data_IF_312707091411
#
_entry.id   IF_312707091411
#
_cell.length_a   1.000
_cell.length_b   1.000
_cell.length_c   1.000
_cell.angle_alpha   90.00
_cell.angle_beta   90.00
_cell.angle_gamma   90.00
#
_symmetry.space_group_name_H-M   'P 1'
#
loop_
_entity.id
_entity.type
_entity.pdbx_description
1 polymer ?
#
# COMPACT_ATOMS: atom_id res chain seq x y z
N UNK A 1 20.10 8.46 36.97
CA UNK A 1 20.84 8.54 35.51
C UNK A 1 19.34 8.42 34.96
N UNK A 2 18.91 9.23 33.84
CA UNK A 2 17.60 9.82 33.48
C UNK A 2 18.07 8.56 32.42
N UNK A 3 16.31 7.72 32.36
CA UNK A 3 16.04 6.84 31.12
C UNK A 3 16.52 7.39 30.06
N UNK A 4 17.13 6.82 29.06
CA UNK A 4 17.34 7.26 28.02
C UNK A 4 16.59 6.26 26.56
N UNK A 5 15.53 5.14 27.53
CA UNK A 5 14.93 4.93 26.57
C UNK A 5 13.92 5.46 25.59
N UNK A 6 13.30 6.32 25.40
CA UNK A 6 12.10 6.52 25.14
C UNK A 6 11.99 8.30 24.88
N UNK A 7 13.82 8.68 24.30
CA UNK A 7 13.60 10.24 24.38
C UNK A 7 13.30 9.95 22.35
N UNK A 8 12.56 10.52 22.13
CA UNK A 8 11.74 10.66 20.72
C UNK A 8 12.19 12.72 20.30
N UNK A 9 12.56 12.62 18.87
CA UNK A 9 13.31 13.76 18.50
C UNK A 9 12.53 14.07 17.02
N UNK A 10 12.18 15.23 16.80
CA UNK A 10 11.44 15.86 15.73
C UNK A 10 12.95 15.90 14.05
N UNK A 11 12.24 15.51 13.36
CA UNK A 11 13.22 15.09 12.08
C UNK A 11 12.16 15.97 10.84
N UNK A 12 12.63 17.54 10.41
CA UNK A 12 12.07 18.11 9.65
C UNK A 12 12.80 17.65 8.22
N UNK A 13 12.33 17.58 7.45
CA UNK A 13 12.20 17.67 5.65
C UNK A 13 12.39 19.18 5.43
N UNK A 14 13.44 19.63 4.56
CA UNK A 14 13.81 20.77 4.32
C UNK A 14 12.80 21.37 3.08
N UNK A 15 12.66 20.46 2.31
CA UNK A 15 12.47 20.38 0.65
C UNK A 15 10.74 20.38 0.86
N UNK A 16 10.23 19.49 1.44
CA UNK A 16 8.70 18.94 1.53
C UNK A 16 8.15 19.37 2.71
N UNK A 17 8.44 20.36 3.30
CA UNK A 17 7.57 20.96 4.49
C UNK A 17 6.88 19.89 5.47
N UNK A 18 7.43 18.84 5.58
CA UNK A 18 7.06 17.73 6.34
C UNK A 18 7.87 17.61 7.67
N UNK A 19 7.48 17.19 8.58
CA UNK A 19 8.25 16.34 9.72
C UNK A 19 7.59 15.08 10.55
N UNK A 20 8.22 14.37 11.17
CA UNK A 20 8.12 13.44 11.53
C UNK A 20 9.18 13.13 13.14
N UNK A 21 8.43 12.44 13.45
CA UNK A 21 8.79 11.21 15.08
C UNK A 21 9.39 10.75 14.82
N UNK A 22 11.23 10.66 15.27
CA UNK A 22 11.62 9.80 15.27
C UNK A 22 12.52 9.58 16.86
N UNK A 23 11.92 7.85 17.14
CA UNK A 23 12.55 7.91 18.45
C UNK A 23 14.67 7.61 18.22
N UNK A 24 14.92 7.43 19.47
CA UNK A 24 16.63 7.60 19.72
C UNK A 24 16.70 6.17 19.53
N UNK A 25 16.39 5.17 19.17
CA UNK A 25 16.27 3.57 19.06
C UNK A 25 16.24 3.59 17.49
N UNK A 26 15.18 3.92 17.07
CA UNK A 26 14.67 3.79 15.56
C UNK A 26 15.74 4.32 14.52
N UNK A 27 15.83 3.76 13.47
CA UNK A 27 16.45 4.25 12.12
C UNK A 27 15.37 5.47 11.69
N UNK A 28 16.19 6.40 11.08
CA UNK A 28 15.71 7.34 10.55
C UNK A 28 14.82 7.09 9.58
N UNK A 29 15.13 5.89 8.24
CA UNK A 29 14.18 5.59 7.31
C UNK A 29 13.54 4.87 8.04
N UNK A 30 13.61 4.27 8.93
CA UNK A 30 12.27 2.90 9.42
C UNK A 30 10.79 3.86 10.34
N UNK A 31 11.30 5.35 11.00
CA UNK A 31 10.95 6.04 10.95
C UNK A 31 9.88 6.71 10.29
N UNK A 32 10.70 7.38 9.29
CA UNK A 32 9.59 8.04 8.25
C UNK A 32 8.99 6.95 7.27
N UNK A 33 9.46 5.96 6.93
CA UNK A 33 8.27 4.91 6.57
C UNK A 33 7.19 4.36 7.04
N UNK A 34 7.42 4.47 8.39
CA UNK A 34 5.71 4.16 9.24
C UNK A 34 5.12 5.91 9.37
N UNK A 35 5.59 6.85 9.06
CA UNK A 35 4.55 7.62 8.83
C UNK A 35 4.33 8.22 7.44
N UNK A 36 4.40 7.10 6.80
CA UNK A 36 4.05 7.01 5.44
C UNK A 36 5.06 8.16 4.40
N UNK A 37 6.44 8.28 4.87
CA UNK A 37 6.85 9.23 3.85
C UNK A 37 7.18 8.35 3.09
N UNK A 38 7.11 8.49 1.41
CA UNK A 38 7.98 7.55 0.40
C UNK A 38 9.55 8.04 -0.13
N UNK A 39 10.26 7.51 0.50
CA UNK A 39 11.53 7.83 0.58
C UNK A 39 12.43 6.49 -0.21
N UNK A 40 13.47 7.02 -0.82
CA UNK A 40 14.07 6.27 -1.77
C UNK A 40 14.99 5.10 -0.70
N UNK A 41 15.28 3.80 -0.87
CA UNK A 41 15.69 2.69 -0.21
C UNK A 41 15.31 1.50 -0.76
N UNK A 42 16.66 0.70 -0.64
CA UNK A 42 16.22 -0.80 -0.99
C UNK A 42 16.41 -1.70 0.05
N UNK A 43 18.00 -1.60 0.60
CA UNK A 43 18.59 -2.68 1.75
C UNK A 43 18.16 -2.68 3.29
N UNK A 44 18.21 -1.41 3.55
CA UNK A 44 17.75 -1.17 4.77
C UNK A 44 18.55 -1.94 5.83
N UNK A 45 20.00 -2.18 5.32
CA UNK A 45 20.57 -2.97 6.01
C UNK A 45 22.39 -1.58 6.23
N UNK A 46 22.36 -0.68 5.43
CA UNK A 46 23.61 -0.01 5.37
C UNK A 46 24.53 -0.70 4.11
N UNK A 47 24.28 -1.72 3.13
CA UNK A 47 24.84 -2.02 1.91
C UNK A 47 24.68 -1.54 0.50
N UNK A 48 23.75 -0.82 0.09
CA UNK A 48 23.57 -0.54 -1.28
C UNK A 48 23.55 1.24 -1.51
N UNK A 49 23.74 2.01 -0.31
CA UNK A 49 23.79 3.39 -0.24
C UNK A 49 22.81 4.13 -1.07
N UNK A 50 21.20 3.40 -1.09
CA UNK A 50 20.47 3.91 -1.97
C UNK A 50 19.48 5.29 -0.73
N UNK A 51 19.78 5.26 0.30
CA UNK A 51 18.96 5.62 1.46
C UNK A 51 19.58 6.86 1.99
N UNK A 52 20.71 7.25 1.03
CA UNK A 52 21.46 8.70 1.57
C UNK A 52 20.61 9.97 1.82
N UNK A 53 20.87 10.37 2.86
CA UNK A 53 20.28 11.94 3.28
C UNK A 53 21.14 12.87 3.56
N UNK A 54 21.10 13.96 3.42
CA UNK A 54 22.55 14.89 3.98
C UNK A 54 21.48 16.16 5.15
N UNK A 55 22.31 15.81 6.32
CA UNK A 55 21.95 16.35 7.49
C UNK A 55 22.27 17.57 7.46
N UNK A 56 21.25 18.73 7.82
CA UNK A 56 21.19 20.38 7.42
C UNK A 56 21.80 21.10 8.76
N UNK A 57 20.69 20.19 10.29
CA UNK A 57 21.04 20.85 11.51
C UNK A 57 20.95 19.23 12.15
N UNK A 58 21.41 19.75 12.82
CA UNK A 58 20.85 18.92 14.68
C UNK A 58 22.38 17.90 14.65
N UNK A 59 22.26 16.73 15.09
CA UNK A 59 23.16 15.53 15.43
C UNK A 59 22.30 14.00 15.18
N UNK A 60 22.95 13.19 14.54
CA UNK A 60 22.86 11.95 14.07
C UNK A 60 23.87 10.80 15.13
N UNK A 61 23.11 10.25 15.33
CA UNK A 61 24.66 8.80 16.17
C UNK A 61 23.68 7.79 15.22
N UNK A 62 25.11 6.94 14.98
CA UNK A 62 24.90 5.43 14.08
C UNK A 62 24.59 4.46 15.04
N UNK A 63 23.35 3.23 14.71
CA UNK A 63 22.82 2.60 15.63
C UNK A 63 23.42 1.22 14.81
N UNK A 64 23.33 1.15 13.95
CA UNK A 64 23.86 0.12 12.66
C UNK A 64 24.90 -0.06 12.15
N UNK A 65 26.15 -1.10 12.28
CA UNK A 65 26.99 -1.06 11.07
C UNK A 65 26.77 -1.10 9.73
N UNK A 66 27.41 -0.29 8.99
CA UNK A 66 27.08 -0.71 7.28
C UNK A 66 28.59 -0.83 6.37
N UNK A 67 28.28 -1.53 5.18
CA UNK A 67 29.36 -1.72 4.51
C UNK A 67 29.85 -0.52 3.05
N UNK A 68 28.41 -0.07 3.53
CA UNK A 68 28.87 1.06 2.44
C UNK A 68 29.56 2.21 2.75
N UNK A 69 30.26 2.87 1.42
CA UNK A 69 31.32 3.62 2.33
C UNK A 69 30.98 4.60 1.23
N UNK A 70 30.48 5.67 2.34
CA UNK A 70 30.44 6.96 1.67
C UNK A 70 31.67 7.65 1.32
N UNK A 71 31.61 8.71 0.28
CA UNK A 71 32.80 9.24 -0.08
C UNK A 71 33.41 10.70 0.66
N UNK A 72 35.04 10.93 0.80
CA UNK A 72 34.87 12.02 1.89
C UNK A 72 34.26 13.17 1.53
N UNK A 73 33.79 13.57 0.13
CA UNK A 73 32.96 14.48 -0.35
C UNK A 73 31.35 14.45 0.17
N UNK A 74 31.18 13.14 0.41
CA UNK A 74 29.69 12.89 0.45
C UNK A 74 29.52 13.50 2.21
N UNK A 75 30.78 12.70 2.64
CA UNK A 75 30.85 12.98 4.28
C UNK A 75 31.18 14.45 4.80
N UNK A 76 31.61 15.07 4.01
CA UNK A 76 32.24 16.76 3.93
C UNK A 76 30.69 17.37 3.89
N UNK A 77 29.95 16.50 3.24
CA UNK A 77 28.62 17.67 2.96
C UNK A 77 27.38 17.02 3.39
N UNK A 78 27.66 16.36 4.48
CA UNK A 78 26.83 16.20 5.99
C UNK A 78 25.92 14.82 5.35
N UNK A 79 26.70 14.44 3.92
CA UNK A 79 25.66 12.81 4.14
C UNK A 79 25.84 11.40 4.66
N UNK A 80 24.65 10.74 5.18
CA UNK A 80 24.75 10.05 5.76
C UNK A 80 23.66 9.06 5.26
N UNK A 81 23.27 7.76 5.86
CA UNK A 81 22.59 6.25 5.64
C UNK A 81 21.91 6.57 6.58
N UNK A 82 20.23 7.04 6.28
CA UNK A 82 19.28 6.74 7.17
C UNK A 82 19.01 5.57 7.83
N UNK A 83 19.34 4.73 6.60
CA UNK A 83 19.02 3.10 7.35
C UNK A 83 19.40 2.71 8.88
N UNK A 84 20.87 3.31 8.76
CA UNK A 84 22.02 2.94 9.92
C UNK A 84 22.10 4.25 10.90
N UNK A 85 21.37 5.18 10.85
CA UNK A 85 21.47 6.40 11.83
C UNK A 85 20.28 6.60 12.52
N UNK A 86 20.11 6.93 13.83
CA UNK A 86 19.25 7.71 14.20
C UNK A 86 19.12 9.01 14.76
N UNK A 87 18.58 9.63 15.38
CA UNK A 87 18.54 11.47 15.73
C UNK A 87 18.85 11.35 16.99
N UNK A 88 20.36 11.97 17.09
CA UNK A 88 20.53 12.45 18.81
C UNK A 88 20.73 13.93 19.42
N UNK A 89 19.34 14.50 18.10
CA UNK A 89 18.43 15.64 19.18
C UNK A 89 17.53 16.05 17.88
N UNK A 90 16.61 16.91 17.84
CA UNK A 90 15.84 17.55 16.81
C UNK A 90 16.84 18.04 15.71
N UNK A 91 16.93 17.26 14.42
CA UNK A 91 17.60 17.57 13.02
C UNK A 91 16.09 17.86 12.10
N UNK A 92 17.15 18.57 11.43
CA UNK A 92 16.61 18.98 9.34
C UNK A 92 17.71 18.49 8.54
N UNK A 93 16.30 18.06 7.68
CA UNK A 93 17.56 16.63 6.47
C UNK A 93 16.94 17.59 4.89
N UNK A 94 17.80 17.29 4.17
CA UNK A 94 17.52 17.79 2.90
C UNK A 94 17.76 15.60 2.19
N UNK A 95 16.43 16.05 1.96
CA UNK A 95 16.67 14.59 0.72
C UNK A 95 14.96 14.57 -0.06
N UNK A 96 15.12 14.20 -0.97
CA UNK A 96 14.02 13.81 -1.88
C UNK A 96 12.97 12.62 -1.59
N UNK A 97 11.65 13.23 -1.09
CA UNK A 97 10.77 12.07 -1.25
C UNK A 97 10.11 11.35 -2.82
N UNK A 98 9.54 10.50 -2.64
CA UNK A 98 9.08 9.90 -4.01
C UNK A 98 8.27 10.68 -4.01
N UNK A 99 7.85 11.53 -5.24
CA UNK A 99 6.47 12.40 -5.52
C UNK A 99 5.61 11.90 -6.51
N UNK A 100 6.20 10.60 -7.27
CA UNK A 100 5.00 10.05 -8.35
C UNK A 100 5.64 8.78 -8.68
N UNK A 101 4.62 7.68 -9.03
CA UNK A 101 4.56 6.61 -9.40
C UNK A 101 5.71 6.08 -10.28
N UNK A 102 6.12 7.26 -11.49
CA UNK A 102 6.96 7.11 -12.32
C UNK A 102 8.45 7.14 -12.00
N UNK A 103 8.70 7.75 -10.60
CA UNK A 103 10.11 7.70 -10.11
C UNK A 103 10.25 6.66 -9.53
N UNK A 104 9.57 5.24 -9.35
CA UNK A 104 9.89 4.15 -9.23
C UNK A 104 10.26 3.57 -10.15
N UNK A 105 11.35 2.62 -10.56
CA UNK A 105 11.82 1.77 -11.67
C UNK A 105 11.20 0.72 -11.00
N UNK A 106 10.91 -0.07 -11.98
CA UNK A 106 10.88 -1.59 -12.11
C UNK A 106 11.89 -2.56 -11.21
N UNK A 107 11.23 -3.17 -10.88
CA UNK A 107 12.41 -4.02 -10.16
C UNK A 107 11.89 -5.36 -9.89
N UNK A 108 12.78 -6.51 -9.95
CA UNK A 108 12.95 -8.07 -10.55
C UNK A 108 13.27 -8.47 -8.74
N UNK A 109 12.67 -9.52 -8.12
CA UNK A 109 12.90 -9.66 -7.06
C UNK A 109 12.32 -10.96 -6.75
N UNK A 110 13.52 -12.29 -6.36
CA UNK A 110 12.97 -13.29 -5.67
C UNK A 110 12.34 -13.37 -4.41
N UNK A 111 11.21 -13.76 -3.92
CA UNK A 111 10.85 -13.72 -3.04
C UNK A 111 10.19 -15.33 -2.56
N UNK A 112 10.18 -14.97 -0.98
CA UNK A 112 9.52 -16.52 -0.43
C UNK A 112 8.22 -16.60 0.28
N UNK A 113 7.32 -17.52 -0.16
CA UNK A 113 6.42 -17.48 0.74
C UNK A 113 6.67 -17.71 2.25
N UNK A 114 5.84 -16.87 3.26
CA UNK A 114 5.97 -17.06 4.45
C UNK A 114 4.65 -18.02 4.73
N UNK A 115 3.70 -17.28 4.62
CA UNK A 115 1.92 -17.86 4.93
C UNK A 115 1.27 -17.77 3.62
N UNK A 116 0.55 -19.12 3.37
CA UNK A 116 -0.49 -18.91 3.15
C UNK A 116 -1.89 -19.24 3.71
N UNK A 117 -2.60 -18.74 3.73
CA UNK A 117 -4.45 -19.04 4.30
C UNK A 117 -5.19 -18.73 3.39
N UNK A 118 -6.07 -20.14 3.43
CA UNK A 118 -7.17 -20.18 2.80
C UNK A 118 -8.28 -19.88 3.02
N UNK A 119 -9.13 -18.77 2.82
CA UNK A 119 -10.57 -18.17 3.85
C UNK A 119 -11.64 -19.28 3.32
N UNK A 120 -11.62 -18.98 1.91
CA UNK A 120 -12.55 -20.17 1.56
C UNK A 120 -11.66 -20.97 0.15
N UNK A 121 -12.55 -21.82 -0.24
CA UNK A 121 -12.54 -22.66 -1.67
C UNK A 121 -12.09 -21.68 -3.12
N UNK A 122 -12.33 -20.38 -2.98
CA UNK A 122 -12.40 -19.16 -3.43
C UNK A 122 -11.32 -18.39 -3.36
N UNK A 123 -10.86 -17.95 -2.34
CA UNK A 123 -9.97 -17.08 -1.92
C UNK A 123 -8.79 -17.43 -1.01
N UNK A 124 -8.01 -16.82 -1.21
CA UNK A 124 -6.50 -16.71 -0.31
C UNK A 124 -5.64 -15.70 -0.03
N UNK A 125 -5.12 -15.23 0.78
CA UNK A 125 -4.41 -14.68 1.35
C UNK A 125 -2.82 -15.44 1.26
N UNK A 126 -1.76 -14.83 0.58
CA UNK A 126 -0.50 -15.06 0.41
C UNK A 126 0.49 -14.27 1.34
N UNK A 127 1.27 -14.23 1.54
CA UNK A 127 2.42 -13.26 2.38
C UNK A 127 3.80 -14.06 1.90
N UNK A 128 4.42 -13.00 1.17
CA UNK A 128 5.65 -13.57 0.33
C UNK A 128 6.85 -12.39 1.62
N UNK A 129 7.95 -13.21 1.57
CA UNK A 129 8.63 -12.11 2.10
C UNK A 129 10.26 -12.09 0.93
N UNK A 130 10.59 -10.42 0.66
CA UNK A 130 12.20 -10.41 0.62
C UNK A 130 13.00 -10.48 0.51
N UNK A 131 14.12 -10.74 0.22
CA UNK A 131 15.48 -10.98 1.24
C UNK A 131 15.75 -9.50 1.97
N UNK A 132 16.52 -9.62 2.99
CA UNK A 132 16.77 -8.38 3.42
C UNK A 132 17.79 -7.48 2.58
N UNK A 133 18.41 -7.90 1.66
CA UNK A 133 19.38 -7.10 0.71
C UNK A 133 18.69 -6.41 -0.35
N UNK A 134 17.45 -6.67 -0.65
CA UNK A 134 16.40 -5.84 -2.05
C UNK A 134 14.88 -6.14 -1.42
N UNK A 135 14.55 -4.70 -1.12
CA UNK A 135 13.35 -4.52 -0.20
C UNK A 135 12.36 -4.25 -1.89
N UNK A 136 10.90 -4.43 -2.00
CA UNK A 136 10.08 -3.82 -2.67
C UNK A 136 9.84 -2.63 -2.36
N UNK A 137 10.30 -1.15 -3.37
CA UNK A 137 9.95 0.28 -3.37
C UNK A 137 8.81 0.39 -4.34
N UNK A 138 7.52 0.39 -3.39
CA UNK A 138 6.59 0.91 -4.21
C UNK A 138 5.53 1.32 -3.38
N UNK A 139 4.73 2.49 -4.10
CA UNK A 139 3.58 3.65 -3.03
C UNK A 139 2.12 2.66 -3.39
N UNK A 140 0.91 2.74 -1.99
CA UNK A 140 0.30 2.12 -1.95
C UNK A 140 -0.65 2.05 -2.34
N UNK A 141 -1.51 1.07 -3.08
CA UNK A 141 -2.15 0.73 -3.68
C UNK A 141 -1.75 0.27 -5.54
N UNK A 142 -0.64 0.60 -5.45
CA UNK A 142 0.33 -0.22 -6.71
C UNK A 142 0.23 -1.98 -6.84
N UNK A 143 0.38 -2.68 -7.65
CA UNK A 143 0.68 -3.82 -8.13
C UNK A 143 1.95 -4.28 -8.37
N UNK A 144 1.90 -5.56 -8.90
CA UNK A 144 2.90 -6.36 -9.27
C UNK A 144 2.57 -7.50 -9.99
N UNK A 145 3.54 -7.84 -10.98
CA UNK A 145 3.55 -9.21 -11.56
C UNK A 145 4.08 -10.56 -10.20
N UNK A 146 3.44 -11.32 -9.99
CA UNK A 146 3.93 -12.49 -9.53
C UNK A 146 3.90 -14.05 -10.12
N UNK A 147 5.24 -14.27 -10.27
CA UNK A 147 5.42 -15.60 -11.03
C UNK A 147 5.81 -17.28 -10.43
N UNK A 148 5.06 -17.84 -10.33
CA UNK A 148 5.33 -19.74 -10.20
C UNK A 148 5.88 -20.01 -11.43
N UNK A 149 7.26 -20.50 -11.54
CA UNK A 149 7.81 -21.66 -12.48
C UNK A 149 7.39 -21.27 -13.88
N UNK A 150 6.94 -20.10 -14.19
CA UNK A 150 6.88 -19.60 -15.50
C UNK A 150 4.81 -19.43 -15.83
N UNK A 151 4.31 -19.15 -14.46
CA UNK A 151 2.84 -19.12 -14.51
C UNK A 151 2.76 -17.86 -13.82
N UNK A 152 2.41 -16.86 -14.68
CA UNK A 152 2.17 -15.41 -13.91
C UNK A 152 1.20 -14.50 -14.44
N UNK A 153 0.77 -13.76 -13.24
CA UNK A 153 -0.25 -13.22 -13.14
C UNK A 153 -0.03 -11.86 -12.22
N UNK A 154 -1.01 -10.80 -12.59
CA UNK A 154 -0.78 -9.34 -12.15
C UNK A 154 -1.58 -9.45 -10.62
N UNK A 155 -1.35 -8.57 -9.60
CA UNK A 155 -1.78 -8.59 -8.15
C UNK A 155 -1.77 -7.45 -7.46
N UNK A 156 -2.40 -6.94 -6.83
CA UNK A 156 -2.06 -5.08 -6.23
C UNK A 156 -1.56 -6.08 -4.56
N UNK A 157 -1.08 -4.81 -3.81
CA UNK A 157 -0.46 -5.08 -2.94
C UNK A 157 -1.61 -4.74 -1.77
N UNK A 158 -1.79 -5.52 -0.66
CA UNK A 158 -2.52 -5.82 0.15
C UNK A 158 -2.00 -4.84 1.32
N UNK A 159 -0.60 -4.75 1.10
CA UNK A 159 0.38 -4.16 2.12
C UNK A 159 0.87 -2.83 2.17
N UNK A 160 0.15 -2.55 3.20
CA UNK A 160 1.26 -0.80 3.55
C UNK A 160 2.79 -0.68 2.89
N UNK A 161 3.37 -0.13 2.45
CA UNK A 161 4.63 0.41 1.94
C UNK A 161 6.02 0.51 3.39
N UNK A 162 4.45 1.22 4.54
CA UNK A 162 5.32 0.68 5.68
C UNK A 162 5.57 -0.26 6.31
N UNK A 163 4.82 -1.94 5.72
CA UNK A 163 5.28 -2.68 6.21
C UNK A 163 6.73 -3.81 6.42
N UNK A 164 7.41 -2.96 5.31
CA UNK A 164 9.06 -3.39 5.12
C UNK A 164 9.05 -4.54 4.06
N UNK A 165 9.36 -5.63 4.28
CA UNK A 165 9.90 -7.13 3.70
C UNK A 165 8.68 -8.04 3.44
N UNK A 166 7.36 -7.70 3.94
CA UNK A 166 6.63 -8.36 4.13
C UNK A 166 5.14 -8.26 3.21
N UNK A 167 5.24 -8.68 2.22
CA UNK A 167 3.58 -8.30 1.02
C UNK A 167 2.55 -8.97 1.04
N UNK A 168 1.96 -8.81 0.97
CA UNK A 168 0.41 -9.48 0.90
C UNK A 168 -0.34 -9.06 -0.33
N UNK A 169 -0.59 -10.16 -0.57
CA UNK A 169 -1.81 -10.16 -2.41
C UNK A 169 -3.10 -11.14 -1.38
N UNK A 170 -4.33 -10.81 -1.91
CA UNK A 170 -5.76 -11.56 -2.06
C UNK A 170 -5.80 -11.78 -3.23
N UNK A 171 -6.01 -13.10 -3.57
CA UNK A 171 -6.09 -14.36 -4.60
C UNK A 171 -7.22 -14.91 -4.55
N UNK A 172 -8.44 -14.38 -5.58
CA UNK A 172 -9.55 -15.52 -6.18
C UNK A 172 -9.29 -16.32 -7.10
N UNK A 173 -9.85 -17.34 -6.96
CA UNK A 173 -9.15 -18.80 -7.59
C UNK A 173 -9.93 -18.73 -8.46
N UNK A 174 -9.43 -17.78 -9.97
CA UNK A 174 -10.22 -18.05 -11.13
C UNK A 174 -9.60 -18.67 -12.02
N UNK A 175 -10.11 -19.69 -12.96
CA UNK A 175 -9.83 -21.20 -13.86
C UNK A 175 -8.91 -20.36 -15.12
N UNK A 176 -9.04 -18.94 -15.17
CA UNK A 176 -8.26 -18.68 -16.40
C UNK A 176 -6.79 -17.85 -15.61
N UNK A 177 -6.93 -17.53 -14.13
CA UNK A 177 -5.15 -17.60 -13.70
C UNK A 177 -4.41 -18.71 -13.54
N UNK A 178 -3.31 -18.82 -14.19
CA UNK A 178 -2.43 -19.61 -13.65
C UNK A 178 -2.06 -19.89 -12.83
N UNK A 179 -1.41 -18.60 -11.84
CA UNK A 179 -0.69 -18.59 -10.90
C UNK A 179 -1.76 -18.92 -9.70
N UNK A 180 -3.00 -17.98 -9.62
CA UNK A 180 -4.15 -18.69 -8.42
C UNK A 180 -4.46 -20.42 -8.68
N UNK A 181 -4.68 -21.02 -10.28
CA UNK A 181 -4.87 -22.26 -10.35
C UNK A 181 -4.08 -23.10 -9.20
N UNK A 182 -2.15 -22.52 -9.59
CA UNK A 182 -1.29 -23.32 -8.84
C UNK A 182 -0.96 -22.85 -7.15
N UNK A 183 -1.72 -22.06 -7.09
CA UNK A 183 -1.95 -22.10 -5.86
C UNK A 183 -3.10 -22.53 -4.79
N UNK A 184 -4.66 -22.31 -5.41
CA UNK A 184 -5.68 -23.63 -5.31
C UNK A 184 -5.17 -24.74 -5.18
N UNK A 185 -4.75 -25.28 -5.83
CA UNK A 185 -3.78 -26.88 -6.00
C UNK A 185 -2.51 -27.06 -5.53
N UNK A 186 -2.36 -26.40 -4.30
CA UNK A 186 -1.65 -26.23 -3.70
C UNK A 186 0.17 -26.01 -3.72
N UNK A 187 0.59 -26.25 -5.04
CA UNK A 187 1.45 -26.21 -5.90
C UNK A 187 2.43 -24.67 -5.05
N UNK A 188 2.09 -23.91 -4.86
CA UNK A 188 2.11 -22.55 -3.83
C UNK A 188 2.10 -23.10 -2.48
N UNK A 189 3.33 -23.37 -1.43
CA UNK A 189 3.33 -23.74 -0.41
C UNK A 189 4.02 -22.62 0.37
N UNK A 190 4.35 -22.86 1.55
CA UNK A 190 5.33 -21.86 2.43
C UNK A 190 6.61 -22.43 2.02
N UNK A 191 7.55 -21.46 2.06
CA UNK A 191 8.83 -21.83 1.22
C UNK A 191 9.13 -22.24 -0.02
N UNK A 192 8.14 -21.57 -1.03
CA UNK A 192 7.96 -21.88 -1.94
C UNK A 192 8.28 -19.90 -2.62
N UNK A 193 9.67 -20.41 -3.64
CA UNK A 193 10.28 -19.46 -4.33
C UNK A 193 9.28 -18.16 -5.61
N UNK A 194 9.06 -17.06 -5.59
CA UNK A 194 8.48 -16.46 -6.44
C UNK A 194 8.89 -15.52 -7.05
N UNK A 195 8.94 -15.22 -8.37
CA UNK A 195 9.58 -14.05 -8.90
C UNK A 195 8.83 -12.98 -8.73
N UNK A 196 9.03 -11.52 -8.31
CA UNK A 196 8.38 -10.65 -8.29
C UNK A 196 8.79 -9.47 -9.27
N UNK A 197 7.59 -9.34 -10.03
CA UNK A 197 8.43 -7.76 -11.03
C UNK A 197 7.08 -6.40 -10.59
N UNK A 198 7.73 -5.55 -10.42
CA UNK A 198 6.68 -4.75 -10.16
C UNK A 198 7.95 -3.14 -9.83
N UNK A 199 7.43 -2.28 -8.99
CA UNK A 199 5.70 -2.00 -9.11
C UNK A 199 5.15 -1.21 -10.29
N UNK A 200 3.85 -1.92 -10.78
CA UNK A 200 3.47 -1.56 -11.81
C UNK A 200 2.06 -0.71 -10.77
N UNK A 201 1.26 0.22 -12.25
CA UNK A 201 -0.12 0.83 -11.99
C UNK A 201 -0.24 2.14 -11.44
N UNK A 202 -1.19 3.45 -11.49
CA UNK A 202 -1.01 4.53 -11.07
C UNK A 202 -2.53 4.89 -10.03
N UNK A 203 -2.71 3.31 -9.21
CA UNK A 203 -3.74 2.99 -8.92
C UNK A 203 -3.41 4.08 -6.97
N UNK A 204 -3.14 4.86 -6.95
CA UNK A 204 -2.05 5.78 -5.41
C UNK A 204 -3.48 6.69 -4.61
N UNK A 205 -2.68 7.14 -4.00
CA UNK A 205 -3.27 8.13 -2.80
C UNK A 205 -3.25 9.57 -3.51
N UNK A 206 -3.99 10.29 -3.66
CA UNK A 206 -3.86 11.69 -3.93
C UNK A 206 -3.23 12.74 -2.64
N UNK A 207 -2.50 12.64 -1.99
CA UNK A 207 -1.85 13.30 -0.56
C UNK A 207 -2.27 14.70 -0.38
N UNK A 208 -2.09 15.46 -1.84
CA UNK A 208 -2.45 16.91 -1.59
C UNK A 208 -3.79 17.48 -1.56
N UNK A 209 -4.73 16.24 -1.55
CA UNK A 209 -6.21 16.97 -1.74
C UNK A 209 -6.92 16.97 -0.16
N UNK A 210 -7.39 17.87 -0.41
CA UNK A 210 -8.53 17.90 1.05
C UNK A 210 -9.52 17.58 1.04
N UNK A 211 -9.92 16.74 0.02
CA UNK A 211 -11.67 16.09 0.19
C UNK A 211 -11.87 15.02 0.60
N UNK A 212 -12.71 14.60 0.81
CA UNK A 212 -12.70 13.39 1.94
C UNK A 212 -12.52 12.33 0.34
N UNK A 213 -12.11 11.05 1.30
CA UNK A 213 -11.88 10.04 0.76
C UNK A 213 -12.85 9.25 0.40
N UNK A 214 -13.32 8.53 -1.00
CA UNK A 214 -14.21 7.36 -0.76
C UNK A 214 -13.73 6.16 -1.72
N UNK A 215 -13.91 5.16 -0.95
CA UNK A 215 -13.25 3.53 -1.16
C UNK A 215 -14.86 2.68 -1.44
N UNK A 216 -14.53 2.22 -2.88
CA UNK A 216 -15.46 1.06 -3.41
C UNK A 216 -14.39 0.26 -3.81
N UNK A 217 -14.83 -1.55 -3.22
CA UNK A 217 -14.08 -2.35 -3.53
C UNK A 217 -15.43 -3.34 -3.85
N UNK A 218 -14.78 -4.13 -4.87
CA UNK A 218 -16.07 -5.71 -5.04
C UNK A 218 -15.02 -6.89 -4.48
N UNK A 219 -15.53 -7.34 -3.57
CA UNK A 219 -14.90 -8.73 -3.02
C UNK A 219 -13.20 -8.82 -2.71
N UNK A 220 -12.46 -9.20 -3.89
CA UNK A 220 -10.80 -8.80 -3.20
C UNK A 220 -10.50 -8.04 -3.39
N UNK A 221 -10.88 -6.54 -4.39
CA UNK A 221 -10.70 -5.27 -4.62
C UNK A 221 -10.54 -4.86 -3.32
N UNK A 222 -10.72 -4.84 -2.09
CA UNK A 222 -10.21 -4.87 -0.49
C UNK A 222 -8.59 -4.57 -0.76
N UNK A 223 -8.25 -5.54 -1.16
CA UNK A 223 -6.79 -5.69 -0.95
C UNK A 223 -5.93 -4.19 -1.66
N UNK A 224 -5.75 -3.80 -2.29
CA UNK A 224 -5.29 -2.48 -2.68
C UNK A 224 -5.85 -1.45 -1.83
N UNK A 225 -7.13 -1.35 -1.39
CA UNK A 225 -7.69 -0.57 -0.76
C UNK A 225 -7.30 -0.59 0.61
N UNK A 226 -7.16 -1.74 0.74
CA UNK A 226 -6.02 -1.68 2.68
C UNK A 226 -5.24 -1.37 2.37
N UNK A 227 -4.64 -1.50 1.69
CA UNK A 227 -2.95 -0.35 1.55
C UNK A 227 -3.21 1.08 1.85
N UNK A 228 -3.94 1.86 0.47
CA UNK A 228 -4.34 2.80 0.62
C UNK A 228 -4.70 3.48 1.76
N UNK A 229 -5.22 2.80 2.78
CA UNK A 229 -6.04 3.38 4.04
C UNK A 229 -5.37 3.23 4.81
N UNK A 230 -4.42 2.14 4.86
CA UNK A 230 -2.97 1.94 5.91
C UNK A 230 -2.41 2.85 5.87
N UNK A 231 -2.22 3.44 4.67
CA UNK A 231 -0.97 4.63 4.05
C UNK A 231 -1.77 6.13 4.38
N UNK A 232 -2.91 6.52 4.44
CA UNK A 232 -3.44 7.41 4.66
C UNK A 232 -3.43 7.48 6.23
N UNK A 233 -3.47 6.62 6.94
CA UNK A 233 -3.25 6.12 8.07
C UNK A 233 -2.02 6.78 8.91
N UNK A 234 -0.65 6.26 7.93
CA UNK A 234 0.79 6.40 8.15
C UNK A 234 1.24 7.64 7.67
N UNK A 235 0.05 8.75 6.82
CA UNK A 235 0.36 9.68 7.03
C UNK A 235 -0.49 10.67 7.78
N UNK A 236 -0.95 10.33 8.68
CA UNK A 236 -1.67 11.35 9.72
C UNK A 236 -3.10 11.84 9.13
N UNK A 237 -3.47 11.49 7.69
CA UNK A 237 -4.38 12.05 6.80
C UNK A 237 -6.02 12.39 7.09
N UNK A 238 -6.22 13.02 7.97
CA UNK A 238 -7.33 13.94 8.48
C UNK A 238 -8.85 13.91 7.92
N UNK A 239 -8.24 13.42 6.63
CA UNK A 239 -9.72 13.78 5.44
C UNK A 239 -11.12 12.28 5.92
N UNK A 240 -12.05 13.12 6.50
CA UNK A 240 -13.00 12.35 6.05
C UNK A 240 -13.15 11.03 5.60
N UNK A 241 -13.32 9.79 6.09
CA UNK A 241 -13.34 8.59 5.05
C UNK A 241 -14.38 7.47 4.94
N UNK A 242 -14.99 7.41 3.57
CA UNK A 242 -15.85 6.35 3.39
C UNK A 242 -15.42 5.22 3.05
N UNK A 243 -16.32 4.31 3.31
CA UNK A 243 -15.41 2.96 2.74
C UNK A 243 -16.75 2.01 2.24
N UNK A 244 -17.02 1.88 1.28
CA UNK A 244 -18.20 0.85 0.27
C UNK A 244 -17.26 -0.36 0.40
N UNK A 245 -17.50 -1.57 0.58
CA UNK A 245 -17.26 -3.05 0.28
C UNK A 245 -18.76 -3.99 -0.17
N UNK A 246 -18.24 -3.74 -1.50
CA UNK A 246 -19.39 -5.13 -1.82
C UNK A 246 -18.67 -6.21 -2.35
N UNK A 247 -19.78 -6.76 -1.68
CA UNK A 247 -19.44 -8.86 -1.74
C UNK A 247 -20.56 -9.69 -2.03
N UNK A 248 -20.51 -10.70 -2.62
CA UNK A 248 -21.20 -11.87 -3.13
C UNK A 248 -22.21 -11.99 -1.84
N UNK A 249 -23.46 -12.44 -1.89
CA UNK A 249 -24.74 -12.03 -0.94
C UNK A 249 -24.60 -13.41 -0.08
N UNK A 250 -24.06 -14.29 -0.89
CA UNK A 250 -23.66 -15.63 -0.17
C UNK A 250 -22.79 -16.22 0.44
N UNK A 251 -21.69 -15.14 0.77
CA UNK A 251 -20.75 -15.13 2.21
C UNK A 251 -21.30 -14.37 2.89
N UNK A 252 -22.19 -14.23 2.83
CA UNK A 252 -23.22 -13.48 4.32
C UNK A 252 -22.03 -12.49 4.65
N UNK A 253 -21.19 -11.85 4.98
CA UNK A 253 -20.33 -10.83 5.30
C UNK A 253 -18.75 -10.70 4.26
N UNK A 254 -18.28 -9.87 4.13
CA UNK A 254 -16.47 -9.56 3.75
C UNK A 254 -16.00 -10.51 4.64
N UNK A 255 -15.03 -11.44 3.63
CA UNK A 255 -13.96 -11.63 4.17
C UNK A 255 -13.08 -11.08 5.35
N UNK A 256 -12.91 -9.94 5.51
CA UNK A 256 -11.72 -9.18 6.57
C UNK A 256 -12.78 -8.32 7.10
N UNK A 257 -14.12 -8.39 7.14
CA UNK A 257 -15.21 -7.49 7.51
C UNK A 257 -14.69 -7.09 9.01
N UNK A 258 -13.94 -7.50 9.47
CA UNK A 258 -13.60 -7.27 11.15
C UNK A 258 -12.44 -6.39 11.35
N UNK A 259 -11.62 -6.92 10.33
CA UNK A 259 -10.50 -5.77 9.65
C UNK A 259 -10.84 -4.32 9.45
N UNK A 260 -11.38 -3.70 8.59
CA UNK A 260 -12.72 -3.04 7.94
C UNK A 260 -13.41 -2.28 8.98
N UNK A 261 -13.78 -2.91 9.71
CA UNK A 261 -14.73 -2.32 10.92
C UNK A 261 -13.54 -1.71 12.09
N UNK A 262 -12.18 -2.32 12.47
CA UNK A 262 -11.39 -1.86 13.50
C UNK A 262 -10.75 -0.57 13.03
N UNK A 263 -10.71 -0.32 11.59
CA UNK A 263 -10.19 1.51 11.25
C UNK A 263 -11.26 2.39 12.20
N UNK A 264 -12.32 2.00 12.80
CA UNK A 264 -13.11 3.34 13.38
C UNK A 264 -12.95 3.45 14.48
N UNK A 265 -11.49 2.69 15.24
CA UNK A 265 -11.25 3.18 16.33
C UNK A 265 -9.70 3.68 15.85
N UNK A 266 -9.51 3.80 14.87
CA UNK A 266 -8.29 5.02 14.39
C UNK A 266 -8.58 6.48 13.91
N UNK A 267 -9.78 6.40 13.02
CA UNK A 267 -9.97 7.40 12.41
C UNK A 267 -11.64 8.02 13.31
N UNK A 268 -11.86 9.16 13.84
CA UNK A 268 -12.95 9.79 14.37
C UNK A 268 -14.10 9.91 12.64
N UNK A 269 -13.65 10.01 11.77
CA UNK A 269 -14.47 10.39 10.47
C UNK A 269 -14.40 9.13 9.51
N UNK A 270 -14.32 8.29 10.23
CA UNK A 270 -14.96 6.64 9.22
C UNK A 270 -16.00 6.84 9.24
N UNK A 271 -16.41 6.13 7.76
CA UNK A 271 -17.71 5.71 7.67
C UNK A 271 -17.43 3.78 6.67
N UNK A 272 -18.24 2.65 7.51
CA UNK A 272 -18.09 1.68 6.66
C UNK A 272 -19.36 1.12 6.36
N UNK A 273 -19.89 0.98 5.12
CA UNK A 273 -21.02 0.32 4.88
C UNK A 273 -20.75 -0.80 3.75
N UNK A 274 -20.80 -2.13 4.22
CA UNK A 274 -21.21 -3.29 3.38
C UNK A 274 -21.84 -3.82 2.57
N UNK A 275 -22.25 -3.41 1.30
CA UNK A 275 -22.70 -4.20 0.27
C UNK A 275 -22.86 -5.46 -0.63
N UNK A 276 -24.18 -5.81 0.21
CA UNK A 276 -24.30 -7.48 -0.33
C UNK A 276 -25.04 -7.49 -1.68
N UNK A 277 -24.31 -8.09 -2.62
CA UNK A 277 -24.59 -8.03 -4.11
C UNK A 277 -24.94 -9.34 -4.41
N UNK A 278 -26.06 -9.69 -5.19
CA UNK A 278 -25.98 -10.49 -5.95
C UNK A 278 -25.26 -11.00 -7.77
N UNK A 279 -24.48 -12.00 -7.53
CA UNK A 279 -23.76 -11.85 -8.40
C UNK A 279 -23.91 -13.36 -9.11
N UNK A 280 -24.03 -13.49 -10.06
CA UNK A 280 -23.95 -14.98 -10.76
C UNK A 280 -23.14 -14.94 -11.90
N UNK A 281 -21.90 -15.56 -11.92
CA UNK A 281 -20.72 -15.74 -12.31
C UNK A 281 -21.08 -16.26 -14.16
N UNK A 282 -22.45 -16.95 -14.29
CA UNK A 282 -22.53 -17.45 -15.43
C UNK A 282 -23.73 -16.51 -16.36
N UNK A 283 -23.84 -15.53 -15.78
CA UNK A 283 -24.21 -14.68 -16.87
C UNK A 283 -23.97 -13.17 -17.55
N UNK A 284 -24.09 -13.38 -18.33
CA UNK A 284 -23.42 -12.13 -19.79
C UNK A 284 -23.61 -10.89 -19.32
N UNK A 285 -24.78 -10.44 -17.89
CA UNK A 285 -25.03 -9.10 -17.93
C UNK A 285 -24.60 -8.99 -16.45
N UNK A 286 -23.90 -9.98 -15.70
CA UNK A 286 -23.72 -9.80 -14.70
C UNK A 286 -22.83 -8.21 -14.02
N UNK A 287 -21.51 -8.24 -14.74
CA UNK A 287 -21.18 -7.09 -14.70
C UNK A 287 -21.87 -5.59 -14.61
N UNK A 288 -22.96 -5.50 -15.40
CA UNK A 288 -23.65 -3.80 -15.20
C UNK A 288 -24.59 -4.57 -14.04
N UNK A 289 -24.86 -5.57 -13.83
CA UNK A 289 -26.15 -5.60 -12.79
C UNK A 289 -25.37 -5.45 -11.63
N UNK A 290 -24.30 -6.01 -11.60
CA UNK A 290 -23.35 -5.60 -9.76
C UNK A 290 -23.06 -4.22 -10.30
N UNK A 291 -22.97 -3.65 -11.32
CA UNK A 291 -22.48 -1.96 -11.02
C UNK A 291 -23.67 -1.00 -11.08
N UNK A 292 -25.14 -1.53 -11.13
CA UNK A 292 -25.95 -0.76 -11.05
C UNK A 292 -26.81 -1.18 -9.27
N UNK A 293 -26.05 -2.07 -8.86
CA UNK A 293 -26.35 -2.93 -6.95
C UNK A 293 -25.41 -1.73 -6.50
N UNK A 294 -24.34 -1.58 -6.39
CA UNK A 294 -22.97 -0.98 -6.15
C UNK A 294 -23.78 0.56 -5.97
N UNK A 295 -23.65 0.94 -7.40
CA UNK A 295 -24.30 2.62 -7.73
C UNK A 295 -25.56 2.96 -6.42
N UNK A 296 -26.61 2.23 -6.68
CA UNK A 296 -27.86 2.42 -5.92
C UNK A 296 -27.74 2.37 -4.38
N UNK A 297 -26.55 1.80 -3.84
CA UNK A 297 -26.06 1.89 -2.30
C UNK A 297 -25.41 3.27 -2.29
N UNK A 298 -25.05 4.03 -3.38
CA UNK A 298 -23.99 5.13 -2.33
C UNK A 298 -24.69 6.50 -2.55
N UNK A 299 -24.07 7.13 -1.63
CA UNK A 299 -24.60 8.30 -1.38
C UNK A 299 -23.56 9.17 -2.70
N UNK A 300 -24.22 9.92 -3.45
CA UNK A 300 -23.98 10.48 -4.07
C UNK A 300 -23.42 12.18 -3.54
N UNK A 301 -24.23 12.97 -2.77
CA UNK A 301 -23.55 13.95 -2.30
C UNK A 301 -22.27 13.58 -1.47
N UNK A 302 -22.03 12.70 -1.07
CA UNK A 302 -20.48 12.33 -0.12
C UNK A 302 -19.49 11.95 -1.79
N UNK A 303 -19.64 11.18 -2.67
CA UNK A 303 -19.18 10.90 -4.10
C UNK A 303 -19.30 11.99 -4.75
N UNK A 304 -19.63 12.74 -4.76
CA UNK A 304 -19.22 14.07 -5.88
C UNK A 304 -18.30 15.02 -5.22
N UNK A 305 -18.37 14.70 -3.80
CA UNK A 305 -17.27 15.68 -3.16
C UNK A 305 -15.86 15.13 -2.72
N UNK A 306 -16.21 13.53 -3.32
CA UNK A 306 -15.03 13.10 -2.82
C UNK A 306 -13.60 12.62 -4.00
N UNK A 307 -12.86 12.81 -3.43
CA UNK A 307 -11.82 11.55 -4.28
C UNK A 307 -12.16 10.00 -4.21
N UNK A 308 -12.30 9.61 -5.14
CA UNK A 308 -13.16 8.49 -5.57
C UNK A 308 -12.11 7.19 -6.17
N UNK A 309 -12.00 6.17 -5.17
CA UNK A 309 -10.87 5.44 -5.42
C UNK A 309 -11.92 3.87 -5.65
N UNK A 310 -11.61 3.14 -6.98
CA UNK A 310 -12.42 1.99 -7.20
C UNK A 310 -11.62 0.80 -7.19
N UNK A 311 -11.94 -0.27 -6.33
CA UNK A 311 -10.93 -1.33 -7.05
C UNK A 311 -12.12 -2.93 -7.37
N UNK A 312 -12.37 -3.01 -8.79
CA UNK A 312 -13.10 -4.00 -9.07
C UNK A 312 -12.84 -4.61 -10.37
N UNK A 313 -13.77 -5.85 -11.39
CA UNK A 313 -13.46 -6.25 -12.03
C UNK A 313 -13.42 -5.26 -13.45
N UNK A 314 -12.85 -5.30 -14.73
CA UNK A 314 -12.26 -4.13 -15.48
C UNK A 314 -14.22 -3.81 -16.35
N UNK A 315 -14.47 -4.65 -16.05
CA UNK A 315 -16.17 -4.63 -17.26
C UNK A 315 -16.99 -3.59 -15.85
N UNK A 316 -16.84 -4.05 -14.36
CA UNK A 316 -18.17 -3.53 -13.65
C UNK A 316 -17.11 -1.89 -13.62
N UNK A 317 -16.06 -1.50 -13.37
CA UNK A 317 -15.49 -0.36 -13.38
C UNK A 317 -15.77 0.15 -14.56
N UNK A 318 -16.24 0.27 -15.64
CA UNK A 318 -16.51 1.12 -17.04
C UNK A 318 -17.94 1.31 -16.71
N UNK A 319 -19.04 0.36 -16.48
CA UNK A 319 -20.30 0.47 -15.78
C UNK A 319 -21.11 1.26 -14.42
N UNK A 320 -19.91 1.30 -13.37
CA UNK A 320 -20.02 2.17 -12.66
C UNK A 320 -19.57 3.13 -12.70
N UNK A 321 -18.32 3.54 -13.40
CA UNK A 321 -17.57 4.89 -13.85
C UNK A 321 -18.98 5.72 -14.68
N UNK A 322 -19.13 5.10 -15.61
CA UNK A 322 -20.12 5.62 -16.21
C UNK A 322 -21.11 6.62 -15.52
N UNK A 323 -22.09 5.52 -15.10
CA UNK A 323 -23.13 5.32 -13.85
C UNK A 323 -23.02 7.17 -13.19
N UNK A 324 -21.80 7.04 -12.44
CA UNK A 324 -21.31 8.09 -11.60
C UNK A 324 -20.90 9.59 -12.52
N UNK A 325 -20.53 9.03 -13.64
CA UNK A 325 -20.00 10.55 -14.42
C UNK A 325 -21.38 10.90 -15.21
N UNK A 326 -22.11 10.34 -15.35
CA UNK A 326 -23.74 10.88 -16.02
C UNK A 326 -24.21 11.66 -14.56
N UNK A 327 -24.23 11.17 -13.36
CA UNK A 327 -24.41 11.79 -12.19
C UNK A 327 -23.63 12.52 -11.51
N UNK A 328 -22.74 13.21 -11.74
CA UNK A 328 -22.29 14.53 -11.66
C UNK A 328 -20.66 14.46 -10.93
N UNK A 329 -20.53 13.15 -11.08
CA UNK A 329 -18.77 12.97 -10.60
C UNK A 329 -18.08 13.67 -11.81
N UNK A 330 -17.19 14.56 -11.29
CA UNK A 330 -15.89 14.89 -12.29
C UNK A 330 -14.45 13.56 -12.34
N UNK A 331 -14.23 12.96 -13.72
CA UNK A 331 -13.82 12.64 -13.77
C UNK A 331 -12.58 12.60 -13.48
N UNK A 332 -11.69 13.84 -12.96
CA UNK A 332 -10.83 14.48 -12.31
C UNK A 332 -10.44 13.84 -11.08
N UNK A 333 -11.48 13.28 -10.18
CA UNK A 333 -12.15 12.73 -9.01
C UNK A 333 -11.57 11.11 -8.96
N UNK A 334 -11.92 10.77 -10.03
CA UNK A 334 -11.87 8.71 -10.35
C UNK A 334 -10.21 8.52 -10.55
N UNK A 335 -10.39 7.35 -9.40
CA UNK A 335 -9.12 6.57 -10.07
C UNK A 335 -9.71 5.37 -9.58
N UNK A 336 -9.24 4.38 -10.48
CA UNK A 336 -9.64 3.28 -10.56
C UNK A 336 -8.50 2.00 -10.93
N UNK A 337 -8.54 0.39 -10.16
CA UNK A 337 -7.65 -0.36 -10.33
C UNK A 337 -8.86 -1.34 -10.82
N UNK A 338 -8.27 -2.08 -12.27
CA UNK A 338 -9.07 -3.70 -12.07
C UNK A 338 -8.40 -4.40 -11.39
N UNK A 339 -8.93 -5.77 -10.89
CA UNK A 339 -8.94 -6.79 -10.38
C UNK A 339 -9.05 -7.69 -10.87
#
# INVERSE_FOLDING_TARGET
>A
MANMSNQIFNVQLKKNKRNFECSVNDSILESGLRHGLSMHYECSNGTCGTCVAKLIDGNIKSIKHHDFILSENQKNQGEFLMCCNAPASDIALELELIGDVKSIAIQNIETKVKKVSFINDNLAIITVRTPRSKTLQFMAGQDVELSFKGKTSRYPLASCPCHGMELEFHIRNMPEDAFATALFTKKIKSKSIIDLEGPKGIFVLKEASTRPMTFIAWDSGFAPIRSLVEHAFSLEMSNPLYFYWAYPAEEQTPYLENHAKSWQAIMDDYTYTPIACEFDRSSKNNCQKLAKQIFSALDLNIINQSDLYISAPAEVLIYLGELLLENGLNESQLIASPI
#
